data_IF_371224055380
#
_entry.id   IF_371224055380
#
_cell.length_a   1.000
_cell.length_b   1.000
_cell.length_c   1.000
_cell.angle_alpha   90.00
_cell.angle_beta   90.00
_cell.angle_gamma   90.00
#
_symmetry.space_group_name_H-M   'P 1'
#
loop_
_entity.id
_entity.type
_entity.pdbx_description
1 polymer ?
#
# COMPACT_ATOMS: atom_id res chain seq x y z
N UNK A 1 -62.40 -15.84 -44.32
CA UNK A 1 -60.87 -16.61 -43.91
C UNK A 1 -59.80 -15.56 -43.74
N UNK A 2 -59.41 -15.12 -42.59
CA UNK A 2 -58.92 -14.13 -42.02
C UNK A 2 -57.43 -14.86 -41.68
N UNK A 3 -55.93 -14.98 -41.85
CA UNK A 3 -55.16 -15.07 -41.12
C UNK A 3 -54.82 -14.43 -40.66
N UNK A 4 -54.42 -14.21 -38.76
CA UNK A 4 -54.08 -13.67 -38.40
C UNK A 4 -52.43 -13.86 -37.87
N UNK A 5 -51.60 -13.23 -38.22
CA UNK A 5 -50.08 -13.87 -38.24
C UNK A 5 -49.73 -12.44 -36.83
N UNK A 6 -49.83 -13.32 -35.87
CA UNK A 6 -49.26 -12.50 -34.80
C UNK A 6 -47.44 -12.25 -34.49
N UNK A 7 -46.99 -11.19 -34.91
CA UNK A 7 -46.00 -10.62 -34.82
C UNK A 7 -45.00 -11.17 -33.05
N UNK A 8 -44.45 -11.89 -32.92
CA UNK A 8 -43.34 -11.98 -31.62
C UNK A 8 -42.42 -11.03 -31.69
N UNK A 9 -42.46 -9.91 -30.97
CA UNK A 9 -41.19 -9.04 -31.02
C UNK A 9 -40.73 -9.77 -29.92
N UNK A 10 -39.37 -10.78 -29.79
CA UNK A 10 -38.66 -10.39 -29.12
C UNK A 10 -37.67 -9.74 -28.24
N UNK A 11 -38.27 -8.96 -26.55
CA UNK A 11 -37.17 -7.64 -26.81
C UNK A 11 -36.35 -8.18 -26.18
N UNK A 12 -34.93 -7.73 -26.84
CA UNK A 12 -33.74 -8.43 -26.00
C UNK A 12 -33.13 -7.30 -25.41
N UNK A 13 -33.16 -7.76 -23.89
CA UNK A 13 -32.36 -6.62 -23.03
C UNK A 13 -31.28 -6.91 -23.09
N UNK A 14 -30.37 -6.13 -23.37
CA UNK A 14 -28.97 -5.60 -23.62
C UNK A 14 -28.52 -5.36 -22.01
N UNK A 15 -28.19 -6.46 -21.07
CA UNK A 15 -27.59 -6.30 -20.00
C UNK A 15 -26.00 -5.37 -20.26
N UNK A 16 -26.51 -4.01 -19.96
CA UNK A 16 -24.53 -3.44 -19.86
C UNK A 16 -24.59 -3.68 -18.88
N UNK A 17 -23.79 -4.72 -18.38
CA UNK A 17 -22.83 -4.74 -17.68
C UNK A 17 -21.92 -3.31 -17.44
N UNK A 18 -21.56 -2.85 -17.26
CA UNK A 18 -21.19 -1.50 -16.84
C UNK A 18 -19.73 -2.53 -15.79
N UNK A 19 -18.85 -2.73 -16.27
CA UNK A 19 -17.88 -3.31 -15.42
C UNK A 19 -17.12 -1.67 -15.09
N UNK A 20 -17.52 -2.09 -13.70
CA UNK A 20 -16.37 -0.94 -12.91
C UNK A 20 -14.83 -1.37 -13.53
N UNK A 21 -14.28 -0.81 -14.30
CA UNK A 21 -13.04 -0.62 -14.01
C UNK A 21 -12.49 -0.07 -13.19
N UNK A 22 -12.21 -0.60 -12.04
CA UNK A 22 -11.37 -0.30 -11.16
C UNK A 22 -9.85 0.40 -12.32
N UNK A 23 -10.08 1.47 -12.11
CA UNK A 23 -8.53 2.22 -13.07
C UNK A 23 -7.64 2.02 -11.95
N UNK A 24 -6.94 0.74 -11.88
CA UNK A 24 -5.60 0.35 -11.39
C UNK A 24 -4.15 1.28 -11.69
N UNK A 25 -3.70 1.42 -10.73
CA UNK A 25 -2.32 1.79 -10.94
C UNK A 25 -1.79 2.18 -11.97
N UNK A 26 -1.47 3.68 -12.57
CA UNK A 26 -0.65 3.44 -14.12
C UNK A 26 0.21 2.78 -13.63
N UNK A 27 0.42 1.88 -15.10
CA UNK A 27 1.50 1.04 -14.84
C UNK A 27 2.83 1.49 -14.68
N UNK A 28 3.60 2.51 -14.71
CA UNK A 28 4.48 3.43 -13.90
C UNK A 28 4.82 3.10 -12.73
N UNK A 29 3.64 3.38 -11.40
CA UNK A 29 3.50 3.45 -10.50
C UNK A 29 3.77 2.16 -9.65
N UNK A 30 2.90 1.49 -10.25
CA UNK A 30 3.28 0.51 -10.27
C UNK A 30 4.45 -0.85 -10.24
N UNK A 31 5.50 -0.40 -11.50
CA UNK A 31 6.54 -0.76 -11.89
C UNK A 31 7.23 -0.11 -11.17
N UNK A 32 7.38 1.26 -10.60
CA UNK A 32 8.24 1.70 -9.60
C UNK A 32 8.23 1.14 -7.81
N UNK A 33 6.80 0.61 -7.71
CA UNK A 33 6.38 0.39 -6.26
C UNK A 33 7.23 -1.43 -6.47
N UNK A 34 7.12 -2.09 -7.24
CA UNK A 34 6.82 -3.83 -7.00
C UNK A 34 8.57 -3.95 -8.06
N UNK A 35 9.45 -3.17 -8.36
CA UNK A 35 10.67 -3.81 -9.49
C UNK A 35 11.57 -3.84 -8.13
N UNK A 36 11.69 -3.43 -7.01
CA UNK A 36 12.95 -3.63 -5.87
C UNK A 36 12.24 -3.30 -4.57
N UNK A 37 12.85 -3.89 -3.57
CA UNK A 37 12.61 -3.90 -2.39
C UNK A 37 13.15 -3.18 -1.87
N UNK A 38 12.40 -2.23 -0.75
CA UNK A 38 12.31 -1.22 -0.08
C UNK A 38 13.14 -1.29 1.35
N UNK A 39 13.31 -0.37 1.93
CA UNK A 39 14.26 -0.29 2.79
C UNK A 39 13.90 0.65 3.75
N UNK A 40 13.83 0.78 5.01
CA UNK A 40 13.30 2.30 6.22
C UNK A 40 14.56 2.98 6.01
N UNK A 41 14.25 4.37 5.38
CA UNK A 41 15.41 5.21 5.88
C UNK A 41 15.10 5.33 7.56
N UNK A 42 13.74 6.08 7.72
CA UNK A 42 13.33 6.82 8.91
C UNK A 42 11.68 6.87 8.62
N UNK A 43 11.00 6.48 10.41
CA UNK A 43 9.69 6.87 10.20
C UNK A 43 9.26 7.65 11.53
N UNK A 44 8.41 8.16 11.80
CA UNK A 44 7.70 8.88 12.95
C UNK A 44 6.91 10.68 13.00
N UNK A 45 7.03 11.40 13.43
CA UNK A 45 6.15 12.33 13.77
C UNK A 45 6.48 13.60 13.27
N UNK A 46 5.64 14.40 12.82
CA UNK A 46 5.77 15.34 12.02
C UNK A 46 4.57 16.40 12.65
N UNK A 47 4.04 17.47 13.66
CA UNK A 47 3.30 17.35 14.22
C UNK A 47 2.85 18.72 13.34
N UNK A 48 3.74 19.59 12.95
CA UNK A 48 3.65 21.02 11.69
C UNK A 48 3.98 20.82 10.42
N UNK A 49 4.09 19.40 10.05
CA UNK A 49 4.41 19.59 8.45
C UNK A 49 5.53 20.19 7.84
N UNK A 50 6.20 20.29 8.41
CA UNK A 50 7.72 21.27 8.09
C UNK A 50 8.97 20.50 7.54
N UNK A 51 8.76 19.08 7.79
CA UNK A 51 9.65 18.15 7.42
C UNK A 51 10.33 17.46 7.99
N UNK A 52 10.48 17.80 9.51
CA UNK A 52 11.40 17.72 10.75
C UNK A 52 10.51 16.94 11.51
N UNK A 53 11.30 15.99 11.86
CA UNK A 53 10.55 15.00 12.60
C UNK A 53 10.56 15.22 13.86
N UNK A 54 9.72 15.62 14.57
CA UNK A 54 9.56 15.77 15.98
C UNK A 54 9.64 15.03 17.02
N UNK A 55 9.68 13.37 16.68
CA UNK A 55 9.55 12.26 17.37
C UNK A 55 9.80 11.40 15.93
N UNK A 56 10.74 10.55 16.19
CA UNK A 56 11.33 9.34 15.22
C UNK A 56 10.51 7.96 15.89
N UNK A 57 10.13 7.15 15.24
CA UNK A 57 9.45 5.79 15.46
C UNK A 57 10.33 4.95 16.06
N UNK A 58 10.65 4.63 17.30
CA UNK A 58 11.75 3.70 18.11
C UNK A 58 11.95 2.72 17.12
N UNK A 59 10.93 1.78 17.02
CA UNK A 59 10.56 0.45 16.28
C UNK A 59 11.37 0.57 15.08
N UNK A 60 11.30 1.87 14.13
CA UNK A 60 12.30 1.87 12.38
C UNK A 60 13.51 2.58 12.91
N UNK A 61 13.75 3.46 13.99
CA UNK A 61 14.89 3.47 14.48
C UNK A 61 16.25 2.11 14.85
N UNK A 62 15.19 1.48 15.46
CA UNK A 62 16.09 0.36 16.35
C UNK A 62 15.81 -0.93 15.48
N UNK A 63 14.77 -1.61 15.65
CA UNK A 63 15.09 -3.57 15.63
C UNK A 63 14.41 -3.60 13.89
N UNK A 64 13.77 -2.86 13.57
CA UNK A 64 12.78 -2.26 12.03
C UNK A 64 13.70 -2.20 10.99
N UNK A 65 14.74 -1.45 11.43
CA UNK A 65 15.81 -0.59 10.48
C UNK A 65 16.15 -1.11 9.13
N UNK A 66 16.63 -2.96 9.47
CA UNK A 66 17.34 -3.07 8.91
C UNK A 66 16.15 -4.79 8.18
N UNK A 67 14.72 -3.93 8.48
CA UNK A 67 13.86 -5.20 7.62
C UNK A 67 13.72 -4.51 6.32
N UNK A 68 13.40 -5.34 5.16
CA UNK A 68 13.12 -5.51 3.71
C UNK A 68 11.57 -5.47 3.25
N UNK A 69 11.22 -4.89 2.58
CA UNK A 69 9.81 -4.14 2.05
C UNK A 69 9.42 -4.89 0.96
N UNK A 70 9.07 -5.50 0.29
CA UNK A 70 8.86 -6.40 -0.67
C UNK A 70 7.06 -5.93 -1.13
N UNK A 71 6.73 -5.24 -2.26
CA UNK A 71 5.64 -5.08 -2.71
C UNK A 71 5.40 -6.41 -3.71
N UNK A 72 4.53 -7.32 -4.12
CA UNK A 72 4.36 -8.32 -5.43
C UNK A 72 3.37 -7.29 -6.01
N UNK A 73 3.41 -7.30 -7.63
CA UNK A 73 2.12 -6.63 -8.47
C UNK A 73 0.67 -7.32 -8.39
N UNK A 74 0.78 -8.71 -7.85
CA UNK A 74 -0.60 -9.08 -7.27
C UNK A 74 -1.30 -8.83 -6.03
N UNK A 75 -0.51 -7.66 -5.38
CA UNK A 75 -1.39 -7.01 -4.24
C UNK A 75 -1.17 -7.95 -3.24
N UNK A 76 0.03 -8.87 -3.21
CA UNK A 76 0.49 -9.53 -1.88
C UNK A 76 1.63 -8.32 -1.53
N UNK A 77 2.79 -9.03 -0.37
CA UNK A 77 3.70 -8.24 -0.14
C UNK A 77 4.28 -8.89 0.97
N UNK A 78 5.75 -8.96 1.83
CA UNK A 78 6.11 -8.99 2.42
C UNK A 78 7.06 -7.91 3.20
N UNK A 79 7.39 -8.39 5.09
CA UNK A 79 8.45 -7.51 5.03
C UNK A 79 9.29 -9.04 5.33
N UNK A 80 10.33 -9.00 4.88
CA UNK A 80 12.19 -9.83 5.43
C UNK A 80 12.49 -9.07 6.47
N UNK A 81 12.25 -10.06 7.48
CA UNK A 81 12.97 -9.79 9.16
C UNK A 81 14.40 -9.42 8.85
N UNK A 82 15.21 -7.99 9.19
CA UNK A 82 16.06 -7.91 9.08
C UNK A 82 17.14 -8.94 10.39
N UNK A 83 18.85 -9.10 10.57
CA UNK A 83 18.73 -9.60 11.76
C UNK A 83 18.88 -8.85 13.09
N UNK A 84 18.85 -7.37 12.92
CA UNK A 84 18.33 -6.88 14.21
C UNK A 84 17.17 -7.07 14.63
N UNK A 85 16.12 -7.80 14.05
CA UNK A 85 14.70 -7.44 14.13
C UNK A 85 13.91 -8.09 15.43
N UNK A 86 13.45 -8.02 16.10
CA UNK A 86 13.50 -8.59 17.72
C UNK A 86 12.05 -9.66 17.22
N UNK A 87 11.61 -9.44 16.53
CA UNK A 87 10.90 -11.00 15.53
C UNK A 87 12.10 -12.06 15.64
N UNK A 88 12.37 -11.93 14.47
CA UNK A 88 13.33 -12.85 14.11
C UNK A 88 13.69 -13.65 15.06
N UNK A 89 14.42 -13.07 16.17
CA UNK A 89 15.26 -13.91 17.38
C UNK A 89 14.35 -14.48 18.09
N UNK A 90 13.23 -14.66 17.86
CA UNK A 90 12.07 -15.57 18.98
C UNK A 90 11.53 -16.75 18.38
N UNK A 91 11.23 -17.13 16.49
CA UNK A 91 10.77 -17.30 15.37
C UNK A 91 11.35 -18.58 15.52
N UNK A 92 11.18 -19.70 16.42
CA UNK A 92 12.28 -20.68 16.47
C UNK A 92 11.56 -21.81 15.32
N UNK A 93 12.37 -21.75 14.25
CA UNK A 93 12.66 -22.98 13.15
C UNK A 93 11.87 -22.83 12.22
N UNK A 94 10.90 -22.41 11.76
CA UNK A 94 9.96 -22.38 10.91
C UNK A 94 10.41 -21.20 9.85
N UNK A 95 10.48 -21.56 8.64
CA UNK A 95 10.69 -20.43 7.67
C UNK A 95 9.83 -18.94 7.84
N UNK A 96 10.21 -18.18 8.77
CA UNK A 96 9.66 -17.21 10.06
C UNK A 96 10.43 -15.59 9.38
N UNK A 97 11.33 -16.24 8.41
CA UNK A 97 12.17 -14.62 8.09
C UNK A 97 11.16 -13.08 7.58
N UNK A 98 9.93 -13.64 7.22
CA UNK A 98 9.46 -12.63 6.44
C UNK A 98 7.64 -12.45 7.10
N UNK A 99 7.27 -11.52 7.32
CA UNK A 99 5.50 -11.35 7.55
C UNK A 99 4.98 -10.92 6.53
N UNK A 100 4.00 -11.80 5.93
CA UNK A 100 3.44 -11.25 4.84
C UNK A 100 2.23 -10.24 4.79
N UNK A 101 1.88 -9.19 3.90
CA UNK A 101 0.80 -8.39 4.14
C UNK A 101 0.18 -8.22 2.56
N UNK A 102 -1.15 -7.59 2.80
CA UNK A 102 -1.67 -7.07 1.39
C UNK A 102 -1.98 -5.66 1.25
N UNK A 103 -1.33 -5.10 -0.03
CA UNK A 103 -1.62 -4.06 -0.33
C UNK A 103 -1.81 -3.25 -1.16
N UNK A 104 -3.13 -2.26 -1.70
CA UNK A 104 -3.07 -1.89 -3.22
C UNK A 104 -3.58 -0.10 -3.35
N UNK A 105 -2.87 0.32 -4.36
CA UNK A 105 -3.39 1.57 -4.51
C UNK A 105 -4.61 2.17 -4.52
N UNK A 106 -5.37 3.00 -4.12
CA UNK A 106 -6.61 4.04 -3.86
C UNK A 106 -6.28 5.43 -4.56
N UNK A 107 -7.65 6.41 -4.39
CA UNK A 107 -7.66 7.37 -5.14
C UNK A 107 -6.77 7.56 -6.66
N UNK A 108 -6.84 6.89 -7.63
CA UNK A 108 -5.97 7.26 -9.30
C UNK A 108 -4.42 7.29 -7.81
N UNK A 109 -3.57 6.57 -7.49
CA UNK A 109 -2.37 6.37 -6.88
C UNK A 109 -2.13 7.03 -6.25
N UNK A 110 -2.37 7.82 -5.79
CA UNK A 110 -2.60 8.71 -4.76
C UNK A 110 -2.68 8.19 -2.74
N UNK A 111 -3.16 6.98 -2.81
CA UNK A 111 -3.06 6.57 -1.85
C UNK A 111 -2.73 5.22 -1.59
N UNK A 112 -2.14 4.78 -0.98
CA UNK A 112 -1.58 2.56 -0.69
C UNK A 112 -2.62 2.89 0.53
N UNK A 113 -2.95 1.58 0.31
CA UNK A 113 -3.19 0.49 1.51
C UNK A 113 -2.03 -0.33 1.64
N UNK A 114 -1.69 -0.48 2.95
CA UNK A 114 -0.40 -1.10 3.38
C UNK A 114 0.04 -1.17 4.82
N UNK A 115 -0.03 -2.59 5.42
CA UNK A 115 0.57 -2.81 6.58
C UNK A 115 -1.14 -2.32 7.86
N UNK A 116 -2.25 -2.95 6.82
CA UNK A 116 -3.79 -2.08 7.88
C UNK A 116 -3.80 -1.15 7.79
N UNK A 117 -3.26 0.17 7.39
CA UNK A 117 -3.58 1.39 7.33
C UNK A 117 -3.40 1.99 5.66
N UNK A 118 -4.08 3.19 5.46
CA UNK A 118 -4.06 3.74 4.78
C UNK A 118 -3.01 5.26 4.48
N UNK A 119 -2.28 5.37 3.51
CA UNK A 119 -1.47 6.24 3.48
C UNK A 119 -1.49 7.03 2.31
N UNK A 120 -1.27 8.45 2.25
CA UNK A 120 -0.91 9.36 1.27
C UNK A 120 0.50 9.24 0.68
N UNK A 121 0.52 9.18 -0.46
CA UNK A 121 1.90 9.10 -1.46
C UNK A 121 2.31 10.46 -1.46
N UNK A 122 3.11 10.87 -0.94
CA UNK A 122 4.00 12.47 -1.15
C UNK A 122 4.99 11.82 -2.35
N UNK A 123 5.62 10.92 -2.06
CA UNK A 123 6.87 10.74 -3.20
C UNK A 123 6.69 9.18 -3.34
N UNK A 124 6.98 8.76 -4.70
CA UNK A 124 7.16 7.61 -5.37
C UNK A 124 8.44 7.71 -6.52
N UNK A 125 9.52 7.20 -6.62
CA UNK A 125 10.30 7.23 -7.46
C UNK A 125 11.08 6.14 -7.55
N UNK A 126 12.39 6.42 -8.42
CA UNK A 126 13.20 4.89 -7.97
C UNK A 126 14.12 4.58 -7.41
N UNK A 127 13.87 5.73 -6.16
CA UNK A 127 15.10 5.92 -5.45
C UNK A 127 14.46 6.04 -3.84
N UNK A 128 12.79 6.59 -3.64
CA UNK A 128 12.50 7.01 -2.64
C UNK A 128 10.77 6.70 -3.02
N UNK A 129 9.85 6.45 -1.69
CA UNK A 129 8.71 6.06 -1.32
C UNK A 129 8.52 7.05 -0.20
N UNK A 130 8.27 7.96 -0.16
CA UNK A 130 7.39 8.91 1.38
C UNK A 130 6.09 8.77 1.08
N UNK A 131 5.79 8.27 2.30
CA UNK A 131 4.21 7.93 2.82
C UNK A 131 3.95 8.62 4.46
N UNK A 132 2.63 9.12 4.09
CA UNK A 132 1.98 9.76 5.44
C UNK A 132 0.25 9.31 5.78
N UNK A 133 0.47 9.76 6.81
CA UNK A 133 -1.17 9.18 7.31
C UNK A 133 -1.41 10.30 8.48
N UNK A 134 -2.71 11.23 8.32
CA UNK A 134 -3.10 11.85 9.34
C UNK A 134 -3.34 11.32 10.64
N UNK A 135 -2.38 11.76 11.84
CA UNK A 135 -3.32 10.79 13.14
C UNK A 135 -3.53 11.62 14.31
N UNK A 136 -4.27 10.92 15.15
CA UNK A 136 -3.87 12.11 16.53
C UNK A 136 -3.16 11.11 17.17
N UNK A 137 -2.12 12.06 17.89
CA UNK A 137 -1.33 11.26 18.85
C UNK A 137 -1.79 12.64 20.12
N UNK A 138 -1.63 11.80 21.30
CA UNK A 138 -1.90 12.73 22.62
C UNK A 138 -2.99 13.90 22.50
N UNK A 139 -3.99 13.34 21.89
CA UNK A 139 -5.32 14.24 21.56
C UNK A 139 -4.82 15.62 20.62
N UNK A 140 -3.65 16.03 20.15
CA UNK A 140 -3.26 16.65 18.89
C UNK A 140 -3.34 16.18 17.29
N UNK A 141 -3.73 16.76 16.47
CA UNK A 141 -3.34 16.25 15.28
C UNK A 141 -2.15 16.15 14.63
N UNK A 142 -1.89 15.04 14.16
CA UNK A 142 -0.06 15.10 13.50
C UNK A 142 -0.12 13.95 13.09
N UNK A 143 1.56 14.20 11.74
CA UNK A 143 1.23 13.27 10.52
C UNK A 143 2.63 12.26 10.92
N UNK A 144 1.75 11.41 10.88
CA UNK A 144 2.50 9.84 10.94
C UNK A 144 3.25 9.95 9.23
N UNK A 145 4.83 9.90 9.17
CA UNK A 145 5.66 9.75 7.71
C UNK A 145 6.40 9.03 7.82
N UNK A 146 6.30 8.13 6.90
CA UNK A 146 7.53 6.92 6.73
C UNK A 146 8.19 7.25 5.36
N UNK A 147 9.19 7.04 5.52
CA UNK A 147 10.64 7.54 4.30
C UNK A 147 10.81 5.93 4.45
N UNK A 148 11.00 5.36 2.71
CA UNK A 148 11.26 4.27 2.36
C UNK A 148 12.72 4.22 1.35
N UNK A 149 13.44 3.82 1.09
CA UNK A 149 14.97 3.47 0.02
C UNK A 149 14.74 2.37 -0.52
N UNK A 150 15.99 2.59 -1.69
CA UNK A 150 16.24 1.21 -2.71
C UNK A 150 17.82 1.26 -1.63
#
# INVERSE_FOLDING_TARGET
>A
MISNWTILTLLSASLYMTGCSDKNATGKDLDLLTNTPWKYEKAGFDSNDDGIFDALDPRIAGSEKDNTIIFCKDGTGYSALGPNSQLGSKASKVNADSLPFMWSFQNNDSTIYFQDQYYKIRTLDKHRLELYADEKFGGAETRYIIILKH
#
